data_IF_837369548885
#
_entry.id   IF_837369548885
#
_cell.length_a   1.000
_cell.length_b   1.000
_cell.length_c   1.000
_cell.angle_alpha   90.00
_cell.angle_beta   90.00
_cell.angle_gamma   90.00
#
_symmetry.space_group_name_H-M   'P 1'
#
loop_
_entity.id
_entity.type
_entity.pdbx_description
1 polymer ?
#
# COMPACT_ATOMS: atom_id res chain seq x y z
N UNK A 1 5.52 -16.83 -4.89
CA UNK A 1 4.93 -14.84 -5.08
C UNK A 1 3.54 -15.02 -5.29
N UNK A 2 2.97 -14.44 -4.46
CA UNK A 2 1.59 -14.15 -4.35
C UNK A 2 0.83 -13.28 -5.83
N UNK A 3 -0.06 -14.03 -6.21
CA UNK A 3 -0.77 -13.37 -7.10
C UNK A 3 -1.92 -12.13 -6.79
N UNK A 4 -2.02 -11.04 -7.28
CA UNK A 4 -2.80 -10.03 -6.87
C UNK A 4 -3.88 -10.49 -8.00
N UNK A 5 -4.64 -9.76 -7.30
CA UNK A 5 -6.28 -10.10 -7.92
C UNK A 5 -6.70 -9.12 -8.77
N UNK A 6 -6.67 -9.02 -10.18
CA UNK A 6 -7.13 -7.99 -10.77
C UNK A 6 -8.38 -8.12 -11.31
N UNK A 7 -8.59 -6.74 -12.60
CA UNK A 7 -9.78 -6.77 -12.91
C UNK A 7 -11.07 -6.00 -12.70
N UNK A 8 -12.15 -6.57 -12.68
CA UNK A 8 -13.67 -6.29 -11.73
C UNK A 8 -13.71 -7.11 -10.38
N UNK A 9 -13.33 -8.29 -10.76
CA UNK A 9 -12.86 -8.67 -9.22
C UNK A 9 -12.36 -7.91 -8.30
N UNK A 10 -10.95 -7.36 -8.67
CA UNK A 10 -10.15 -6.37 -7.76
C UNK A 10 -10.71 -5.53 -7.40
N UNK A 11 -11.72 -4.66 -7.96
CA UNK A 11 -12.17 -3.57 -8.01
C UNK A 11 -13.64 -3.79 -7.20
N UNK A 12 -14.17 -4.72 -7.03
CA UNK A 12 -14.73 -4.84 -5.91
C UNK A 12 -14.25 -5.44 -4.90
N UNK A 13 -12.99 -6.34 -4.55
CA UNK A 13 -12.54 -6.58 -3.01
C UNK A 13 -12.15 -5.17 -2.65
N UNK A 14 -11.26 -4.39 -3.54
CA UNK A 14 -10.44 -2.85 -3.20
C UNK A 14 -12.00 -2.22 -2.02
N UNK A 15 -13.45 -2.10 -3.21
CA UNK A 15 -14.52 -1.60 -2.38
C UNK A 15 -14.86 -2.10 -1.46
N UNK A 16 -15.01 -3.70 -0.97
CA UNK A 16 -15.54 -4.12 0.18
C UNK A 16 -14.65 -3.95 1.18
N UNK A 17 -13.08 -4.19 1.18
CA UNK A 17 -12.09 -3.98 1.76
C UNK A 17 -12.07 -2.74 2.45
N UNK A 18 -12.20 -1.90 1.90
CA UNK A 18 -11.96 -0.20 2.25
C UNK A 18 -13.75 0.45 3.11
N UNK A 19 -14.73 -0.38 2.60
CA UNK A 19 -16.25 -0.12 3.12
C UNK A 19 -16.14 -0.78 4.79
N UNK A 20 -15.51 -2.01 4.71
CA UNK A 20 -15.37 -3.12 6.16
C UNK A 20 -14.16 -1.98 6.93
N UNK A 21 -13.04 -1.50 6.37
CA UNK A 21 -12.32 -0.93 7.37
C UNK A 21 -12.28 0.49 6.87
N UNK A 22 -13.08 1.59 7.38
CA UNK A 22 -12.92 3.11 6.16
C UNK A 22 -12.01 4.12 6.86
N UNK A 23 -11.26 3.63 8.49
CA UNK A 23 -10.22 4.33 8.83
C UNK A 23 -9.16 3.69 8.84
N UNK A 24 -8.10 4.51 8.52
CA UNK A 24 -6.67 3.81 8.60
C UNK A 24 -6.40 3.36 9.84
N UNK A 25 -5.68 1.85 9.92
CA UNK A 25 -5.81 1.25 11.25
C UNK A 25 -4.28 1.99 11.62
N UNK A 26 -3.40 2.48 11.11
CA UNK A 26 -2.19 2.95 11.89
C UNK A 26 -2.54 4.40 12.54
N UNK A 27 -3.50 5.17 11.53
CA UNK A 27 -3.84 6.21 12.22
C UNK A 27 -4.82 6.22 13.51
N UNK A 28 -5.99 4.92 13.47
CA UNK A 28 -6.19 4.63 14.55
C UNK A 28 -5.75 3.99 15.69
N UNK A 29 -5.05 3.30 15.87
CA UNK A 29 -3.70 2.64 16.64
C UNK A 29 -3.13 4.31 17.27
N UNK A 30 -2.72 4.91 17.06
CA UNK A 30 -2.45 6.34 17.11
C UNK A 30 -2.95 7.46 17.76
N UNK A 31 -4.29 6.77 18.10
CA UNK A 31 -5.45 7.57 18.46
C UNK A 31 -6.22 8.80 17.37
N UNK A 32 -5.90 8.31 16.11
CA UNK A 32 -6.21 9.65 15.08
C UNK A 32 -7.26 9.48 14.14
N UNK A 33 -8.31 10.19 13.57
CA UNK A 33 -9.06 9.45 12.92
C UNK A 33 -8.82 10.27 11.56
N UNK A 34 -8.35 9.04 10.32
CA UNK A 34 -8.17 10.06 9.19
C UNK A 34 -9.08 8.35 8.80
N UNK A 35 -9.33 8.78 7.10
CA UNK A 35 -9.90 7.84 6.24
C UNK A 35 -9.20 6.95 5.66
N UNK A 36 -9.45 5.79 5.87
CA UNK A 36 -8.56 5.07 4.71
C UNK A 36 -8.74 5.48 2.95
N UNK A 37 -7.76 4.74 1.95
CA UNK A 37 -7.64 5.19 0.87
C UNK A 37 -7.42 4.28 0.28
N UNK A 38 -6.26 3.28 0.79
CA UNK A 38 -5.76 2.59 -0.02
C UNK A 38 -5.81 0.88 0.91
N UNK A 39 -6.12 -0.39 0.34
CA UNK A 39 -6.13 -1.49 0.86
C UNK A 39 -4.61 -1.79 0.86
N UNK A 40 -3.77 -2.34 1.70
CA UNK A 40 -2.32 -2.89 1.56
C UNK A 40 -2.25 -4.24 2.26
N UNK A 41 -1.38 -4.99 1.43
CA UNK A 41 -1.10 -6.26 2.10
C UNK A 41 -0.05 -6.45 3.27
N UNK A 42 -0.11 -6.71 4.34
CA UNK A 42 0.73 -6.90 5.83
C UNK A 42 1.85 -7.04 5.72
N UNK A 43 1.43 -8.45 5.21
CA UNK A 43 3.02 -9.21 4.27
C UNK A 43 2.87 -9.23 2.63
N UNK A 44 3.63 -8.16 2.20
CA UNK A 44 3.53 -7.61 0.42
C UNK A 44 3.53 -9.06 -0.36
N UNK A 45 2.51 -9.26 -1.29
CA UNK A 45 3.14 -10.19 -2.47
C UNK A 45 4.41 -10.85 -2.64
N UNK A 46 5.11 -9.42 -2.90
CA UNK A 46 7.25 -10.01 -3.44
C UNK A 46 7.56 -10.68 -2.66
N UNK A 47 7.14 -10.93 -0.85
CA UNK A 47 8.00 -10.99 0.03
C UNK A 47 7.14 -12.59 0.14
N UNK A 48 6.30 -13.28 -0.74
CA UNK A 48 5.10 -14.36 -0.57
C UNK A 48 4.10 -13.88 0.42
N UNK A 49 3.75 -12.83 0.86
CA UNK A 49 1.79 -12.98 1.12
C UNK A 49 1.13 -13.15 0.17
N UNK A 50 -0.31 -13.29 0.45
CA UNK A 50 -1.07 -13.89 -0.49
C UNK A 50 -2.16 -12.59 -0.77
N UNK A 51 -2.84 -12.87 -1.06
CA UNK A 51 -4.33 -11.79 -1.78
C UNK A 51 -5.58 -11.79 -1.29
N UNK A 52 -5.27 -12.25 0.02
CA UNK A 52 -6.37 -12.79 0.89
C UNK A 52 -6.75 -11.65 2.48
N UNK A 53 -7.86 -11.66 2.90
CA UNK A 53 -8.35 -10.83 3.74
C UNK A 53 -7.90 -10.06 4.84
N UNK A 54 -7.36 -11.91 5.35
CA UNK A 54 -6.53 -11.74 6.82
C UNK A 54 -5.28 -10.84 6.79
N UNK A 55 -5.00 -11.00 5.24
CA UNK A 55 -3.84 -10.34 4.80
C UNK A 55 -3.53 -9.02 4.80
N UNK A 56 -4.63 -8.41 4.47
CA UNK A 56 -5.20 -6.98 4.11
C UNK A 56 -5.43 -6.22 5.51
N UNK A 57 -4.62 -4.55 5.14
CA UNK A 57 -5.38 -3.63 6.25
C UNK A 57 -5.40 -2.41 5.44
N UNK A 58 -6.62 -1.56 5.75
CA UNK A 58 -6.56 -0.10 5.15
C UNK A 58 -6.12 1.11 5.86
N UNK A 59 -5.37 1.66 4.91
CA UNK A 59 -4.48 2.81 5.49
C UNK A 59 -4.45 4.16 4.69
N UNK A 60 -4.38 5.50 4.91
CA UNK A 60 -4.29 6.53 4.35
C UNK A 60 -2.94 6.43 3.75
N UNK A 61 -3.14 7.51 2.59
CA UNK A 61 -2.21 7.51 1.53
C UNK A 61 0.02 7.50 2.03
N UNK A 62 -0.28 8.64 3.23
CA UNK A 62 0.71 8.85 4.11
C UNK A 62 1.42 7.25 4.58
N UNK A 63 0.31 7.02 5.31
CA UNK A 63 0.50 5.62 5.99
C UNK A 63 0.90 4.47 5.12
N UNK A 64 0.41 4.52 3.86
CA UNK A 64 0.92 3.33 3.13
C UNK A 64 2.38 3.65 2.39
N UNK A 65 2.40 4.95 2.40
CA UNK A 65 3.86 5.30 1.83
C UNK A 65 5.27 5.10 3.12
N UNK A 66 4.72 5.37 4.63
CA UNK A 66 5.18 5.04 5.22
C UNK A 66 5.61 3.51 5.36
N UNK A 67 4.94 2.64 5.54
CA UNK A 67 4.81 0.99 5.41
C UNK A 67 5.72 0.73 4.14
N UNK A 68 5.68 1.30 2.92
CA UNK A 68 5.97 0.91 1.99
C UNK A 68 7.50 1.33 1.88
N UNK A 69 8.02 1.98 2.38
CA UNK A 69 9.36 2.55 3.19
C UNK A 69 9.73 1.56 3.98
N UNK A 70 9.45 1.14 5.27
CA UNK A 70 9.90 0.57 6.07
C UNK A 70 9.85 -1.14 5.41
N UNK A 71 8.63 -1.51 3.99
CA UNK A 71 9.38 -3.46 4.09
C UNK A 71 10.14 -3.37 2.80
N UNK A 72 10.18 -2.00 2.32
CA UNK A 72 11.06 -2.00 1.25
C UNK A 72 12.07 -1.13 1.08
N UNK A 73 12.37 -0.90 2.10
CA UNK A 73 13.64 0.36 1.99
C UNK A 73 12.97 1.73 0.88
N UNK A 74 14.17 3.10 0.67
CA UNK A 74 13.82 4.04 -0.04
C UNK A 74 14.60 3.62 -1.33
N UNK A 75 14.04 2.99 -2.89
CA UNK A 75 14.46 3.26 -3.78
C UNK A 75 14.76 4.66 -3.70
N UNK A 76 16.63 4.85 -4.11
CA UNK A 76 17.32 6.01 -4.63
C UNK A 76 16.73 6.42 -5.97
N UNK A 77 15.90 7.53 -5.89
CA UNK A 77 15.71 7.97 -7.08
C UNK A 77 16.81 8.95 -8.08
N UNK A 78 17.41 8.05 -9.31
CA UNK A 78 18.13 8.48 -10.24
C UNK A 78 18.03 9.83 -10.65
N UNK A 79 18.84 11.07 -9.59
CA UNK A 79 18.22 12.40 -10.37
C UNK A 79 18.87 12.09 -11.98
N UNK A 80 17.89 13.44 -12.41
CA UNK A 80 18.00 13.20 -14.00
C UNK A 80 18.43 14.77 -14.30
N UNK A 81 19.24 15.14 -14.87
CA UNK A 81 20.00 16.28 -15.29
C UNK A 81 18.65 16.97 -16.44
N UNK A 82 19.38 18.64 -17.23
CA UNK A 82 18.35 19.03 -17.79
C UNK A 82 18.35 18.94 -18.96
N UNK A 83 18.95 17.57 -19.26
CA UNK A 83 19.29 17.23 -20.59
C UNK A 83 18.37 15.79 -20.52
N UNK A 84 17.62 15.75 -19.72
CA UNK A 84 16.79 14.52 -19.24
C UNK A 84 17.55 13.15 -19.39
N UNK A 85 18.62 13.18 -19.10
CA UNK A 85 19.79 11.69 -18.89
C UNK A 85 20.00 11.33 -17.10
N UNK A 86 19.95 10.34 -16.93
CA UNK A 86 20.55 10.00 -15.28
C UNK A 86 21.96 10.93 -15.03
N UNK A 87 21.84 11.86 -14.13
CA UNK A 87 23.35 12.38 -13.64
C UNK A 87 24.05 10.91 -12.75
N UNK A 88 25.11 10.26 -13.11
CA UNK A 88 25.88 9.54 -12.82
C UNK A 88 25.90 9.56 -11.21
#
# INVERSE_FOLDING_TARGET
MGERIRGRKGQQLRRRRLANEPLCRRCKERGRITAATVPDHIKPLALGGEDVDENIRCLCDDCHDQVTREQFGHRRRTEVGADGWPVA
#
